data_IF_243755456082
#
_entry.id   IF_243755456082
#
_cell.length_a   1.000
_cell.length_b   1.000
_cell.length_c   1.000
_cell.angle_alpha   90.00
_cell.angle_beta   90.00
_cell.angle_gamma   90.00
#
_symmetry.space_group_name_H-M   'P 1'
#
loop_
_entity.id
_entity.type
_entity.pdbx_description
1 polymer ?
#
# COMPACT_ATOMS: atom_id res chain seq x y z
N UNK A 1 -20.13 65.62 -21.66
CA UNK A 1 -19.18 64.47 -22.05
C UNK A 1 -18.50 64.32 -20.73
N UNK A 2 -19.50 63.66 -19.52
CA UNK A 2 -18.51 63.46 -18.15
C UNK A 2 -19.33 62.22 -17.76
N UNK A 3 -20.60 61.52 -17.97
CA UNK A 3 -20.74 60.57 -17.20
C UNK A 3 -20.20 59.08 -18.07
N UNK A 4 -19.56 59.03 -19.18
CA UNK A 4 -19.18 58.34 -20.36
C UNK A 4 -17.79 57.36 -19.57
N UNK A 5 -17.12 58.20 -18.88
CA UNK A 5 -15.76 58.60 -18.48
C UNK A 5 -15.99 57.24 -17.51
N UNK A 6 -16.77 57.91 -16.25
CA UNK A 6 -16.81 57.65 -14.87
C UNK A 6 -17.22 56.33 -15.07
N UNK A 7 -18.51 55.68 -15.97
CA UNK A 7 -19.09 54.08 -16.09
C UNK A 7 -17.84 53.45 -16.90
N UNK A 8 -17.29 53.79 -17.63
CA UNK A 8 -15.85 52.72 -18.24
C UNK A 8 -14.88 52.91 -17.05
N UNK A 9 -14.47 53.65 -16.15
CA UNK A 9 -14.24 53.61 -15.01
C UNK A 9 -14.53 52.19 -14.22
N UNK A 10 -15.31 52.58 -13.76
CA UNK A 10 -16.22 51.66 -12.40
C UNK A 10 -16.35 50.16 -13.24
N UNK A 11 -16.52 49.97 -14.35
CA UNK A 11 -16.39 48.76 -15.28
C UNK A 11 -15.05 48.51 -15.35
N UNK A 12 -14.10 48.63 -14.82
CA UNK A 12 -12.84 48.60 -15.30
C UNK A 12 -12.59 47.88 -13.82
N UNK A 13 -13.24 48.52 -12.50
CA UNK A 13 -12.57 48.41 -11.30
C UNK A 13 -13.30 47.07 -11.03
N UNK A 14 -14.89 47.14 -10.89
CA UNK A 14 -15.72 45.75 -11.06
C UNK A 14 -15.08 44.18 -11.34
N UNK A 15 -14.24 44.80 -12.90
CA UNK A 15 -13.92 43.55 -13.59
C UNK A 15 -12.67 42.90 -13.10
N UNK A 16 -11.55 44.23 -12.12
CA UNK A 16 -10.34 43.86 -11.75
C UNK A 16 -10.62 43.42 -10.41
N UNK A 17 -12.13 43.78 -10.12
CA UNK A 17 -12.27 42.82 -9.07
C UNK A 17 -13.26 41.72 -8.65
N UNK A 18 -13.65 40.95 -9.56
CA UNK A 18 -13.96 39.89 -10.05
C UNK A 18 -12.92 39.34 -10.64
N UNK A 19 -12.08 39.41 -11.32
CA UNK A 19 -10.46 38.84 -11.64
C UNK A 19 -9.73 38.38 -10.41
N UNK A 20 -9.96 39.60 -9.48
CA UNK A 20 -9.30 39.41 -7.85
C UNK A 20 -10.07 38.78 -6.58
N UNK A 21 -10.96 38.34 -7.06
CA UNK A 21 -12.04 37.43 -6.12
C UNK A 21 -11.99 36.14 -6.66
N UNK A 22 -11.87 35.94 -8.33
CA UNK A 22 -11.75 34.84 -8.67
C UNK A 22 -10.42 33.85 -8.34
N UNK A 23 -9.29 34.71 -8.30
CA UNK A 23 -7.87 34.90 -7.80
C UNK A 23 -8.00 34.33 -6.61
N UNK A 24 -8.55 35.08 -5.73
CA UNK A 24 -8.29 34.83 -3.54
C UNK A 24 -9.06 33.22 -4.19
N UNK A 25 -10.39 33.03 -4.74
CA UNK A 25 -11.05 32.12 -4.70
C UNK A 25 -10.31 30.65 -4.75
N UNK A 26 -9.83 30.59 -6.35
CA UNK A 26 -9.03 29.88 -6.85
C UNK A 26 -7.64 29.54 -5.94
N UNK A 27 -6.98 30.29 -5.21
CA UNK A 27 -6.00 30.35 -4.21
C UNK A 27 -6.70 29.63 -3.15
N UNK A 28 -7.36 29.80 -2.53
CA UNK A 28 -8.28 29.56 -1.51
C UNK A 28 -9.04 27.91 -1.24
N UNK A 29 -9.34 27.59 -2.86
CA UNK A 29 -9.64 26.22 -3.06
C UNK A 29 -8.60 25.73 -3.48
N UNK A 30 -6.84 25.92 -3.68
CA UNK A 30 -5.84 24.86 -3.49
C UNK A 30 -5.01 24.92 -1.93
N UNK A 31 -6.34 25.61 -0.87
CA UNK A 31 -5.32 25.08 0.21
C UNK A 31 -6.24 23.44 0.77
N UNK A 32 -5.94 22.68 0.23
CA UNK A 32 -5.78 21.42 1.16
C UNK A 32 -5.26 21.49 1.86
N UNK A 33 -6.11 21.29 2.97
CA UNK A 33 -5.64 21.45 4.42
C UNK A 33 -5.70 19.72 4.19
N UNK A 34 -4.21 19.79 3.90
CA UNK A 34 -3.32 18.58 4.23
C UNK A 34 -2.88 18.75 5.54
N UNK A 35 -3.97 17.60 6.11
CA UNK A 35 -3.80 17.39 7.70
C UNK A 35 -2.85 16.26 7.06
N UNK A 36 -1.20 17.05 7.38
CA UNK A 36 0.12 15.87 7.61
C UNK A 36 -0.09 14.99 8.45
N UNK A 37 -0.64 13.54 8.04
CA UNK A 37 -0.32 13.03 9.08
C UNK A 37 0.58 12.08 10.03
N UNK A 38 0.04 12.68 11.33
CA UNK A 38 1.53 12.58 12.37
C UNK A 38 2.49 11.87 12.10
N UNK A 39 3.80 12.59 11.75
CA UNK A 39 4.86 11.81 11.20
C UNK A 39 5.30 10.57 11.86
N UNK A 40 4.96 9.64 12.07
CA UNK A 40 5.11 8.24 13.12
C UNK A 40 6.70 8.45 13.19
N UNK A 41 7.71 8.45 14.33
CA UNK A 41 8.68 8.27 14.56
C UNK A 41 9.20 6.97 14.38
N UNK A 42 10.70 6.20 13.68
CA UNK A 42 10.75 4.96 13.52
C UNK A 42 10.92 3.96 15.13
N UNK A 43 10.21 4.80 15.75
CA UNK A 43 10.47 4.24 17.77
C UNK A 43 9.13 4.06 17.82
N UNK A 44 8.46 5.21 17.62
CA UNK A 44 7.08 4.80 17.71
C UNK A 44 6.24 3.81 16.98
N UNK A 45 7.06 3.64 15.51
CA UNK A 45 5.99 1.95 14.66
C UNK A 45 6.92 0.69 15.17
N UNK A 46 8.17 0.80 15.73
CA UNK A 46 8.66 -0.17 16.46
C UNK A 46 8.02 -0.92 17.34
N UNK A 47 7.58 0.10 18.44
CA UNK A 47 6.89 -0.22 19.64
C UNK A 47 5.01 -0.70 19.16
N UNK A 48 4.46 0.27 18.09
CA UNK A 48 3.28 0.27 17.58
C UNK A 48 3.18 -1.47 17.25
N UNK A 49 4.34 -2.30 16.30
CA UNK A 49 4.11 -3.04 15.21
C UNK A 49 4.08 -4.31 16.95
N UNK A 50 5.53 -3.58 17.79
CA UNK A 50 5.48 -5.31 19.11
C UNK A 50 4.13 -5.35 19.49
N UNK A 51 3.08 -4.19 20.18
CA UNK A 51 2.01 -4.35 20.54
C UNK A 51 1.26 -4.95 19.50
N UNK A 52 0.47 -4.65 18.12
CA UNK A 52 0.30 -5.54 17.46
C UNK A 52 0.48 -6.86 16.96
N UNK A 53 1.43 -7.20 17.34
CA UNK A 53 2.04 -8.86 17.51
C UNK A 53 1.83 -9.51 18.43
N UNK A 54 1.97 -8.63 20.11
CA UNK A 54 1.45 -9.04 21.01
C UNK A 54 0.13 -9.71 21.30
N UNK A 55 -0.55 -8.43 21.17
CA UNK A 55 -2.46 -8.19 21.00
C UNK A 55 -3.20 -8.71 20.49
N UNK A 56 -2.90 -8.76 18.86
CA UNK A 56 -3.56 -9.54 17.83
C UNK A 56 -2.92 -10.89 17.53
N UNK A 57 -3.59 -11.62 18.67
CA UNK A 57 -2.91 -13.18 18.52
C UNK A 57 -3.75 -13.84 17.10
N UNK A 58 -4.07 -13.06 16.48
CA UNK A 58 -4.49 -13.74 14.74
C UNK A 58 -3.75 -12.96 13.85
N UNK A 59 -2.84 -13.82 12.81
CA UNK A 59 -2.31 -13.02 11.93
C UNK A 59 -2.53 -13.65 10.33
N UNK A 60 -2.86 -13.11 9.25
CA UNK A 60 -3.54 -14.09 8.33
C UNK A 60 -2.46 -14.54 7.46
N UNK A 61 -2.02 -15.71 6.81
CA UNK A 61 -1.11 -15.47 6.51
C UNK A 61 -1.32 -16.16 4.86
N UNK A 62 -2.77 -16.20 4.69
CA UNK A 62 -3.65 -16.55 3.28
C UNK A 62 -5.30 -15.24 3.86
N UNK A 63 -5.99 -15.52 2.55
CA UNK A 63 -7.37 -15.26 2.68
C UNK A 63 -8.48 -16.05 3.77
N UNK A 64 -7.62 -17.40 3.72
CA UNK A 64 -8.34 -18.64 4.95
C UNK A 64 -7.68 -18.66 5.64
N UNK A 65 -6.13 -18.60 5.50
CA UNK A 65 -5.02 -19.36 6.51
C UNK A 65 -4.73 -18.51 7.84
N UNK A 66 -5.14 -18.27 9.38
CA UNK A 66 -5.32 -17.72 10.13
C UNK A 66 -3.64 -18.22 11.04
N UNK A 67 -2.92 -17.49 11.33
CA UNK A 67 -1.94 -18.29 12.01
C UNK A 67 -2.18 -17.40 13.62
N UNK A 68 -2.42 -18.46 14.18
CA UNK A 68 -3.01 -17.74 15.87
C UNK A 68 -1.20 -18.13 17.08
N UNK A 69 -0.98 -17.08 17.41
CA UNK A 69 0.22 -16.48 18.28
C UNK A 69 -0.11 -16.81 19.50
N UNK A 70 0.57 -17.02 20.31
CA UNK A 70 1.48 -18.43 19.36
C UNK A 70 0.95 -19.65 19.27
N UNK A 71 1.95 -19.98 18.58
CA UNK A 71 1.77 -21.31 18.00
C UNK A 71 2.82 -22.35 18.30
N UNK A 72 2.97 -23.37 18.73
CA UNK A 72 4.10 -25.06 18.52
C UNK A 72 4.68 -23.92 17.23
N UNK A 73 6.32 -24.32 17.50
CA UNK A 73 7.22 -24.50 16.22
C UNK A 73 6.41 -23.21 15.26
N UNK A 74 6.21 -22.08 15.57
CA UNK A 74 6.33 -21.09 14.99
C UNK A 74 6.55 -19.73 15.58
N UNK A 75 7.06 -18.52 15.42
CA UNK A 75 7.75 -17.81 16.05
C UNK A 75 7.29 -16.13 14.77
N UNK A 76 6.78 -15.35 15.80
CA UNK A 76 6.57 -13.88 15.23
C UNK A 76 7.81 -13.11 16.04
N UNK A 77 8.42 -11.81 15.27
CA UNK A 77 9.39 -11.44 16.01
C UNK A 77 9.28 -9.83 15.30
N UNK A 78 9.52 -8.85 15.32
CA UNK A 78 9.60 -7.23 15.38
C UNK A 78 11.14 -7.52 15.33
N UNK A 79 11.64 -7.00 14.22
CA UNK A 79 13.57 -6.33 13.59
C UNK A 79 13.39 -4.84 14.28
N UNK A 80 14.33 -4.77 14.40
CA UNK A 80 15.14 -3.40 14.73
C UNK A 80 15.04 -2.55 13.81
N UNK A 81 14.53 -2.80 12.55
CA UNK A 81 13.59 -1.80 11.55
C UNK A 81 12.40 -1.45 11.64
N UNK A 82 11.73 -2.48 12.56
CA UNK A 82 10.31 -2.39 12.67
C UNK A 82 9.72 -3.64 12.01
N UNK A 83 9.98 -4.35 11.26
CA UNK A 83 9.70 -5.32 10.29
C UNK A 83 8.79 -6.33 10.66
N UNK A 84 8.16 -6.97 10.66
CA UNK A 84 7.13 -8.22 10.87
C UNK A 84 8.06 -9.25 10.48
N UNK A 85 8.72 -10.29 11.40
CA UNK A 85 8.94 -11.79 10.38
C UNK A 85 8.38 -12.65 11.28
N UNK A 86 7.81 -13.74 10.16
CA UNK A 86 6.67 -14.63 10.63
C UNK A 86 8.24 -16.17 10.62
N UNK A 87 8.12 -17.05 11.38
CA UNK A 87 8.81 -18.43 10.89
C UNK A 87 8.40 -19.37 11.41
N UNK A 88 7.64 -20.60 10.69
CA UNK A 88 6.89 -21.35 10.94
C UNK A 88 7.51 -22.70 10.54
N UNK A 89 7.78 -23.70 11.28
CA UNK A 89 8.05 -24.99 11.13
C UNK A 89 6.61 -26.12 10.99
N UNK A 90 5.70 -25.37 11.78
CA UNK A 90 4.41 -26.00 12.37
C UNK A 90 3.80 -26.85 11.29
N UNK A 91 3.78 -28.71 11.47
CA UNK A 91 2.95 -28.95 10.33
C UNK A 91 1.66 -28.95 10.02
N UNK A 92 0.59 -28.26 10.82
CA UNK A 92 -1.09 -28.41 10.56
C UNK A 92 -0.56 -26.83 9.73
N UNK A 93 0.10 -26.12 10.15
CA UNK A 93 0.28 -25.03 8.99
C UNK A 93 0.72 -24.78 7.87
N UNK A 94 1.74 -25.78 7.44
CA UNK A 94 2.25 -26.34 6.38
C UNK A 94 1.36 -27.02 5.47
N UNK A 95 0.77 -28.00 6.13
CA UNK A 95 -0.69 -28.73 5.30
C UNK A 95 -1.45 -28.27 4.93
N UNK A 96 -2.01 -27.11 5.74
CA UNK A 96 -2.54 -26.23 4.65
C UNK A 96 -2.73 -25.02 4.27
N UNK A 97 -1.26 -24.72 4.39
CA UNK A 97 -0.76 -24.02 2.87
C UNK A 97 -0.30 -24.68 1.52
N UNK A 98 0.05 -26.03 2.07
CA UNK A 98 0.42 -27.11 0.91
C UNK A 98 -1.09 -27.49 0.33
N UNK A 99 -2.19 -27.13 0.71
CA UNK A 99 -3.55 -27.89 0.48
C UNK A 99 -4.28 -26.54 -0.52
N UNK A 100 -3.70 -25.58 -0.04
CA UNK A 100 -4.70 -24.17 -0.72
C UNK A 100 -4.02 -23.92 -1.74
N UNK A 101 -2.35 -23.69 -2.22
CA UNK A 101 -2.16 -23.73 -3.21
C UNK A 101 -0.75 -24.42 -3.57
N UNK A 102 -0.53 -25.52 -5.26
CA UNK A 102 0.15 -26.05 -5.48
C UNK A 102 1.75 -25.63 -4.99
N UNK A 103 2.01 -24.11 -4.73
CA UNK A 103 3.50 -23.55 -4.84
C UNK A 103 4.10 -24.14 -3.39
N UNK A 104 3.00 -24.52 -2.83
CA UNK A 104 3.39 -24.94 -1.25
C UNK A 104 3.30 -26.35 -1.12
N UNK A 105 3.31 -27.34 -2.15
CA UNK A 105 3.50 -29.03 -2.33
C UNK A 105 4.98 -28.82 -1.86
N UNK A 106 4.88 -29.80 -0.52
CA UNK A 106 6.40 -30.33 -0.23
C UNK A 106 7.25 -29.48 0.75
N UNK A 107 6.69 -28.38 1.26
CA UNK A 107 7.17 -27.24 2.18
C UNK A 107 7.43 -28.00 3.73
N UNK A 108 8.54 -27.07 4.09
CA UNK A 108 9.17 -28.18 5.36
C UNK A 108 9.64 -26.88 5.96
N UNK A 109 9.52 -25.66 5.25
CA UNK A 109 9.48 -24.69 6.82
C UNK A 109 9.21 -23.48 5.77
N UNK A 110 8.16 -22.16 6.48
CA UNK A 110 7.79 -21.59 5.92
C UNK A 110 8.34 -19.99 6.72
N UNK A 111 8.76 -19.02 5.86
CA UNK A 111 8.77 -17.31 6.16
C UNK A 111 7.89 -16.06 5.86
N UNK A 112 7.92 -15.56 6.74
CA UNK A 112 7.23 -14.24 5.90
C UNK A 112 8.26 -13.03 6.47
N UNK A 113 8.09 -11.96 5.49
CA UNK A 113 8.24 -10.58 6.31
C UNK A 113 7.51 -9.65 5.21
N UNK A 114 7.15 -8.71 6.24
CA UNK A 114 6.08 -7.39 5.90
C UNK A 114 6.94 -6.48 6.61
N UNK A 115 6.94 -5.30 5.74
CA UNK A 115 7.81 -4.17 5.92
C UNK A 115 6.84 -3.48 7.11
N UNK A 116 8.03 -2.72 7.63
CA UNK A 116 7.44 -1.96 9.19
C UNK A 116 6.39 -1.20 9.57
N UNK A 117 6.08 -0.42 7.48
CA UNK A 117 5.07 1.03 7.69
C UNK A 117 3.95 0.11 7.14
N UNK A 118 3.58 -1.09 6.62
CA UNK A 118 2.28 -2.25 6.58
C UNK A 118 2.39 -3.25 7.79
N UNK A 119 3.12 -3.39 8.85
CA UNK A 119 2.69 -4.63 9.81
C UNK A 119 1.22 -4.48 10.29
N UNK A 120 0.70 -2.89 10.87
CA UNK A 120 -0.32 -2.76 11.11
C UNK A 120 -1.75 -2.76 10.29
N UNK A 121 -1.60 -2.37 8.63
CA UNK A 121 -2.51 -2.89 8.03
C UNK A 121 -2.59 -4.25 7.76
N UNK A 122 -1.61 -4.75 7.45
CA UNK A 122 -1.45 -6.64 7.34
C UNK A 122 -2.30 -7.06 8.44
N UNK A 123 -1.89 -6.84 10.14
CA UNK A 123 -2.22 -7.78 10.59
C UNK A 123 -3.81 -7.45 11.17
N UNK A 124 -4.43 -5.97 10.44
CA UNK A 124 -5.88 -5.69 10.77
C UNK A 124 -6.71 -5.53 9.51
N UNK A 125 -6.05 -6.61 8.29
CA UNK A 125 -6.63 -7.02 7.06
C UNK A 125 -8.64 -7.36 6.87
N UNK A 126 -9.44 -6.64 7.82
CA UNK A 126 -10.38 -6.92 7.68
C UNK A 126 -11.19 -6.30 6.43
N UNK A 127 -11.01 -6.72 5.48
CA UNK A 127 -11.64 -6.08 3.72
C UNK A 127 -11.73 -4.54 4.23
N UNK A 128 -10.44 -3.79 4.21
CA UNK A 128 -10.66 -2.26 4.48
C UNK A 128 -11.74 -2.12 2.86
N UNK A 129 -12.98 -1.31 3.75
CA UNK A 129 -13.67 -0.82 2.66
C UNK A 129 -13.32 0.72 2.17
N UNK A 130 -12.43 1.19 1.15
CA UNK A 130 -12.65 2.68 1.30
C UNK A 130 -13.39 3.55 1.38
N UNK A 131 -12.99 4.84 2.08
CA UNK A 131 -14.03 5.96 1.99
C UNK A 131 -14.21 6.48 0.93
N UNK A 132 -15.22 7.03 0.72
CA UNK A 132 -15.46 7.88 -0.79
C UNK A 132 -14.69 9.49 -0.77
N UNK A 133 -13.22 9.23 -1.46
CA UNK A 133 -12.40 10.21 -1.39
C UNK A 133 -12.31 11.02 -3.07
N UNK A 134 -11.91 12.18 -3.21
CA UNK A 134 -11.88 12.82 -4.40
C UNK A 134 -10.69 13.61 -4.12
N UNK A 135 -10.36 13.22 -5.44
CA UNK A 135 -8.89 14.28 -5.94
C UNK A 135 -9.14 15.32 -7.23
N UNK A 136 -8.43 16.04 -7.65
CA UNK A 136 -8.72 17.16 -8.66
C UNK A 136 -7.21 17.18 -9.30
N UNK A 137 -7.30 16.22 -10.37
CA UNK A 137 -6.11 16.93 -11.46
C UNK A 137 -6.55 17.56 -12.63
N UNK A 138 -5.65 18.88 -12.41
CA UNK A 138 -5.87 19.86 -13.76
C UNK A 138 -7.70 20.11 -13.77
N UNK A 139 -8.28 19.42 -14.99
CA UNK A 139 -9.56 19.63 -15.32
C UNK A 139 -10.37 18.27 -15.21
N UNK A 140 -9.49 16.89 -14.24
CA UNK A 140 -10.21 16.32 -14.11
C UNK A 140 -10.79 16.14 -12.72
N UNK A 141 -11.88 15.38 -12.44
CA UNK A 141 -11.79 15.03 -11.00
C UNK A 141 -12.15 13.45 -10.80
N UNK A 142 -11.17 13.42 -10.19
CA UNK A 142 -11.05 11.73 -9.78
C UNK A 142 -11.87 10.95 -8.32
N UNK A 143 -12.37 10.01 -8.31
CA UNK A 143 -12.99 9.42 -7.12
C UNK A 143 -13.87 8.25 -6.95
N UNK A 144 -12.83 7.85 -6.10
CA UNK A 144 -13.22 5.96 -5.75
C UNK A 144 -14.45 6.15 -4.53
N UNK A 145 -15.01 5.44 -5.00
CA UNK A 145 -17.04 5.65 -4.83
C UNK A 145 -16.99 4.26 -4.00
N UNK A 146 -16.36 2.87 -4.59
CA UNK A 146 -15.74 1.90 -3.42
C UNK A 146 -14.67 1.39 -3.76
N UNK A 147 -14.29 -0.02 -3.51
CA UNK A 147 -13.49 -1.30 -3.14
C UNK A 147 -12.95 -2.31 -1.81
N UNK A 148 -12.38 -3.12 -1.92
CA UNK A 148 -11.73 -3.93 -1.12
C UNK A 148 -10.20 -3.96 -1.41
N UNK A 149 -9.51 -3.90 -0.41
CA UNK A 149 -8.01 -4.62 -0.10
C UNK A 149 -8.13 -6.29 0.67
N UNK A 150 -6.98 -7.02 -0.57
CA UNK A 150 -7.12 -8.08 -0.14
C UNK A 150 -5.88 -8.26 -0.14
N UNK A 151 -4.78 -9.44 1.03
CA UNK A 151 -3.62 -9.74 0.49
C UNK A 151 -3.58 -11.25 -0.27
N UNK A 152 -2.56 -10.90 -1.06
CA UNK A 152 -2.17 -11.95 -1.85
C UNK A 152 -0.83 -12.53 -1.97
N UNK A 153 -0.10 -13.91 -1.96
CA UNK A 153 0.75 -13.85 -2.53
C UNK A 153 0.74 -13.88 -4.12
N UNK A 154 2.05 -13.17 -4.70
CA UNK A 154 2.06 -13.19 -6.27
C UNK A 154 2.27 -14.35 -6.83
N UNK A 155 1.81 -14.76 -8.17
CA UNK A 155 1.87 -15.91 -8.70
C UNK A 155 3.66 -16.48 -9.28
N UNK A 156 4.36 -14.80 -9.46
CA UNK A 156 5.77 -15.11 -10.16
C UNK A 156 6.86 -14.92 -8.65
N UNK A 157 7.60 -15.93 -8.93
CA UNK A 157 8.61 -16.03 -7.88
C UNK A 157 9.58 -14.70 -8.46
N UNK A 158 10.51 -14.33 -7.10
CA UNK A 158 11.27 -12.68 -7.27
C UNK A 158 12.80 -13.77 -6.98
N UNK A 159 13.55 -12.62 -7.96
CA UNK A 159 15.13 -13.50 -7.92
C UNK A 159 15.48 -12.38 -6.85
N UNK A 160 15.92 -13.18 -5.54
CA UNK A 160 16.99 -12.34 -4.25
C UNK A 160 18.27 -12.16 -5.29
N UNK A 161 18.68 -10.98 -5.10
CA UNK A 161 20.39 -10.37 -5.43
C UNK A 161 21.32 -10.87 -4.21
N UNK A 162 22.36 -10.93 -4.27
CA UNK A 162 23.29 -10.73 -3.24
C UNK A 162 23.49 -9.06 -3.00
N UNK A 163 22.84 -8.45 -1.36
CA UNK A 163 23.74 -7.17 -1.77
C UNK A 163 24.57 -6.96 -1.88
N UNK A 164 24.75 -5.34 -2.22
CA UNK A 164 26.54 -5.19 -2.05
C UNK A 164 27.61 -5.52 -0.87
N UNK A 165 26.91 -4.82 0.16
CA UNK A 165 27.17 -5.30 1.43
C UNK A 165 26.85 -6.37 2.20
N UNK A 166 27.92 -7.58 2.37
CA UNK A 166 27.79 -8.94 3.04
C UNK A 166 26.86 -9.81 3.00
N UNK A 167 26.30 -10.34 3.73
CA UNK A 167 25.25 -11.32 4.40
C UNK A 167 23.78 -11.70 3.86
N UNK A 168 23.81 -10.80 3.21
CA UNK A 168 22.44 -9.97 2.86
C UNK A 168 21.77 -10.17 1.64
N UNK A 169 20.59 -10.48 1.21
CA UNK A 169 19.77 -10.56 -0.06
C UNK A 169 19.42 -9.81 -0.07
N UNK A 170 19.02 -9.08 -1.35
CA UNK A 170 18.56 -7.58 -1.87
C UNK A 170 17.02 -8.00 -2.79
N UNK A 171 16.33 -7.50 -3.00
CA UNK A 171 15.38 -7.69 -3.80
C UNK A 171 14.53 -6.01 -4.35
N UNK A 172 13.94 -5.51 -4.96
CA UNK A 172 13.13 -4.78 -5.30
C UNK A 172 11.67 -5.36 -6.24
N UNK A 173 11.08 -4.54 -5.79
CA UNK A 173 9.09 -4.91 -5.92
C UNK A 173 8.30 -3.56 -6.19
N UNK A 174 8.15 -3.56 -7.55
CA UNK A 174 7.90 -2.43 -7.85
C UNK A 174 5.83 -2.99 -8.08
N UNK A 175 5.32 -1.89 -7.65
CA UNK A 175 3.80 -1.53 -7.61
C UNK A 175 3.47 -1.32 -9.40
N UNK A 176 2.58 -2.60 -9.21
CA UNK A 176 1.43 -2.77 -10.41
C UNK A 176 0.24 -1.70 -10.55
N UNK A 177 -0.23 -1.15 -11.52
CA UNK A 177 -1.23 -0.35 -11.88
C UNK A 177 -1.83 -0.67 -13.42
N UNK A 178 -3.23 -0.93 -12.98
CA UNK A 178 -3.81 -1.46 -14.01
C UNK A 178 -4.23 -0.19 -14.99
N UNK A 179 -3.91 0.82 -15.22
CA UNK A 179 -3.77 1.93 -15.63
C UNK A 179 -3.47 3.55 -15.14
N UNK A 180 -3.19 4.23 -16.00
CA UNK A 180 -2.37 5.33 -15.63
C UNK A 180 -3.38 5.99 -14.63
N UNK A 181 -4.57 5.92 -14.84
CA UNK A 181 -5.33 6.52 -14.07
C UNK A 181 -5.54 5.78 -12.62
N UNK A 182 -5.67 4.59 -12.61
CA UNK A 182 -5.46 3.61 -10.94
C UNK A 182 -3.98 4.68 -10.53
N UNK A 183 -3.18 4.85 -11.24
CA UNK A 183 -1.62 5.66 -10.80
C UNK A 183 -1.62 6.45 -10.07
N UNK A 184 -2.48 7.12 -10.96
CA UNK A 184 -3.20 8.94 -10.56
C UNK A 184 -4.06 8.35 -9.14
N UNK A 185 -4.97 7.80 -8.99
CA UNK A 185 -5.59 7.22 -8.18
C UNK A 185 -4.87 6.88 -7.09
N UNK A 186 -3.75 6.56 -6.69
CA UNK A 186 -2.53 6.00 -5.51
C UNK A 186 -2.75 7.15 -4.88
N UNK A 187 -2.90 8.26 -5.18
CA UNK A 187 -2.95 9.64 -3.76
C UNK A 187 -3.94 10.20 -3.35
N UNK A 188 -5.62 8.91 -3.43
CA UNK A 188 -6.35 9.05 -3.06
C UNK A 188 -6.87 8.07 -1.84
N UNK A 189 -5.81 7.20 -1.42
CA UNK A 189 -5.57 6.35 -0.64
C UNK A 189 -4.87 7.15 0.58
N UNK A 190 -5.69 6.94 2.24
CA UNK A 190 -4.81 7.56 3.01
C UNK A 190 -3.45 7.55 3.36
N UNK A 191 -2.79 5.88 3.29
CA UNK A 191 -1.90 5.54 2.97
C UNK A 191 -1.14 5.45 1.77
N UNK A 192 0.30 6.47 1.51
CA UNK A 192 0.76 6.37 0.51
C UNK A 192 1.49 5.07 -0.12
N UNK A 193 1.11 5.20 -1.10
CA UNK A 193 1.48 3.78 -1.95
C UNK A 193 2.86 4.08 -2.78
N UNK A 194 3.37 2.90 -2.08
CA UNK A 194 5.24 3.71 -2.63
C UNK A 194 4.67 2.51 -4.10
N UNK A 195 5.80 3.61 -5.06
CA UNK A 195 6.25 3.05 -6.73
C UNK A 195 6.85 1.73 -6.64
N UNK A 196 7.79 1.50 -5.75
CA UNK A 196 8.49 0.30 -5.22
C UNK A 196 9.11 0.33 -4.35
N UNK A 197 9.36 -1.06 -3.21
CA UNK A 197 10.23 -0.80 -2.17
C UNK A 197 11.34 -1.99 -2.23
N UNK A 198 11.90 -1.84 -1.74
CA UNK A 198 13.59 -2.68 -1.72
C UNK A 198 13.58 -3.57 -0.28
N UNK A 199 13.09 -4.75 -0.34
CA UNK A 199 13.90 -5.16 0.84
C UNK A 199 15.04 -5.89 0.74
N UNK A 200 16.07 -5.65 2.14
CA UNK A 200 16.97 -6.46 2.56
C UNK A 200 17.08 -7.56 3.71
N UNK A 201 17.38 -8.14 3.27
CA UNK A 201 17.09 -9.62 4.24
C UNK A 201 18.40 -10.35 4.66
N UNK A 202 18.56 -10.83 5.73
CA UNK A 202 19.81 -11.62 6.24
C UNK A 202 19.82 -13.14 6.32
N UNK A 203 18.94 -13.34 4.67
CA UNK A 203 18.27 -14.68 4.64
C UNK A 203 19.54 -15.50 3.40
N UNK A 204 20.70 -14.93 3.07
CA UNK A 204 21.91 -15.10 2.25
C UNK A 204 21.83 -16.77 2.28
N UNK A 205 22.24 -17.44 4.01
CA UNK A 205 21.98 -18.73 4.02
C UNK A 205 21.39 -19.57 3.63
N UNK A 206 20.07 -19.07 4.18
CA UNK A 206 18.86 -19.87 4.00
C UNK A 206 18.81 -20.31 2.41
N UNK A 207 18.67 -19.24 1.54
CA UNK A 207 18.60 -19.45 0.06
C UNK A 207 20.18 -20.62 -0.19
N UNK A 208 21.00 -20.33 0.04
CA UNK A 208 22.09 -20.98 -0.33
C UNK A 208 22.09 -22.38 0.05
N UNK A 209 21.40 -23.09 0.96
CA UNK A 209 21.52 -24.24 1.84
C UNK A 209 20.18 -24.95 1.58
N UNK A 210 19.25 -24.21 1.10
CA UNK A 210 17.88 -25.26 0.79
C UNK A 210 17.30 -24.93 -0.43
N UNK A 211 16.09 -25.30 -0.83
CA UNK A 211 15.30 -25.17 -2.00
C UNK A 211 14.31 -24.10 -1.70
N UNK A 212 14.66 -23.38 -1.86
CA UNK A 212 14.05 -21.79 -1.56
C UNK A 212 13.62 -20.86 -2.21
N UNK A 213 12.34 -20.77 -2.25
CA UNK A 213 11.61 -19.94 -3.47
C UNK A 213 11.20 -18.51 -2.82
N UNK A 214 11.21 -17.45 -3.71
CA UNK A 214 10.71 -16.30 -2.68
C UNK A 214 9.79 -15.85 -3.64
N UNK A 215 8.54 -14.98 -3.15
CA UNK A 215 7.50 -14.61 -3.58
C UNK A 215 7.13 -13.36 -2.87
N UNK A 216 7.01 -12.49 -3.99
CA UNK A 216 6.04 -11.15 -3.18
C UNK A 216 5.43 -11.13 -2.37
N UNK A 217 4.58 -10.60 -1.21
CA UNK A 217 3.52 -10.40 -0.80
C UNK A 217 3.29 -9.24 -0.83
N UNK A 218 1.46 -9.30 -1.04
CA UNK A 218 0.83 -7.77 -1.58
C UNK A 218 -0.18 -7.31 -1.10
N UNK A 219 -0.68 -6.31 -1.89
CA UNK A 219 -1.79 -5.74 -1.30
C UNK A 219 -2.65 -5.57 -2.31
N UNK A 220 -3.37 -6.24 -2.85
CA UNK A 220 -4.34 -5.73 -3.86
C UNK A 220 -5.57 -5.23 -3.04
N UNK A 221 -5.43 -3.19 -3.99
CA UNK A 221 -6.78 -2.55 -3.90
C UNK A 221 -7.25 -2.52 -5.06
N UNK A 222 -8.74 -3.57 -4.78
CA UNK A 222 -9.62 -3.19 -6.53
C UNK A 222 -10.77 -2.64 -6.18
N UNK A 223 -10.74 -1.65 -7.05
CA UNK A 223 -11.64 -0.41 -6.35
C UNK A 223 -12.48 0.10 -7.78
N UNK A 224 -13.61 0.72 -7.71
CA UNK A 224 -14.32 1.32 -8.72
C UNK A 224 -13.76 3.21 -8.39
N UNK A 225 -12.98 3.22 -9.77
CA UNK A 225 -12.69 5.44 -9.73
C UNK A 225 -13.92 5.30 -11.02
N UNK A 226 -14.37 6.40 -10.43
CA UNK A 226 -15.18 7.81 -11.16
C UNK A 226 -14.17 8.90 -11.81
N UNK A 227 -14.09 8.82 -12.98
CA UNK A 227 -13.23 9.93 -13.43
C UNK A 227 -14.36 11.13 -13.83
N UNK A 228 -14.54 12.11 -13.67
CA UNK A 228 -15.45 13.26 -14.49
C UNK A 228 -14.37 14.60 -14.89
N UNK A 229 -14.63 14.64 -15.87
CA UNK A 229 -13.75 15.88 -16.63
C UNK A 229 -14.77 16.94 -17.34
N UNK A 230 -14.26 17.95 -16.58
CA UNK A 230 -14.96 19.13 -17.34
C UNK A 230 -15.61 19.67 -18.28
N UNK A 231 -15.23 18.64 -19.35
CA UNK A 231 -16.03 18.41 -20.71
C UNK A 231 -16.79 17.75 -21.01
N UNK A 232 -17.37 16.77 -20.30
CA UNK A 232 -19.01 15.71 -20.41
C UNK A 232 -18.67 14.73 -20.51
N UNK A 233 -17.06 14.43 -20.41
CA UNK A 233 -16.83 12.79 -20.37
C UNK A 233 -17.09 12.33 -18.67
N UNK A 234 -17.70 11.49 -18.65
CA UNK A 234 -18.05 10.39 -17.04
C UNK A 234 -18.00 9.42 -17.57
N UNK A 235 -16.53 9.16 -16.85
CA UNK A 235 -16.08 7.38 -17.41
C UNK A 235 -15.93 6.93 -16.02
N UNK A 236 -16.67 5.94 -15.93
CA UNK A 236 -16.76 4.68 -14.55
C UNK A 236 -15.89 3.49 -14.75
N UNK A 237 -14.46 2.70 -14.13
CA UNK A 237 -14.01 1.57 -14.59
C UNK A 237 -13.75 1.29 -13.15
N UNK A 238 -13.82 0.30 -12.93
CA UNK A 238 -12.80 -0.97 -12.41
C UNK A 238 -11.37 -1.02 -12.32
N UNK A 239 -10.45 -0.54 -11.12
CA UNK A 239 -9.42 -0.36 -11.38
C UNK A 239 -8.61 -1.16 -10.14
N UNK A 240 -7.17 -1.31 -10.13
CA UNK A 240 -6.38 -2.23 -9.74
C UNK A 240 -4.92 -1.78 -9.44
N UNK A 241 -4.97 -1.52 -8.01
CA UNK A 241 -3.41 -1.21 -7.48
C UNK A 241 -2.81 -2.78 -6.97
N UNK A 242 -1.36 -3.17 -7.23
CA UNK A 242 -0.79 -4.57 -6.53
C UNK A 242 0.18 -3.94 -5.97
N UNK A 243 0.34 -3.44 -4.67
CA UNK A 243 1.60 -3.16 -3.66
C UNK A 243 1.66 -3.94 -3.17
N UNK A 244 3.21 -3.84 -3.43
CA UNK A 244 4.15 -5.06 -2.43
C UNK A 244 4.83 -4.47 -1.31
N UNK A 245 4.68 -5.63 -0.24
CA UNK A 245 4.33 -5.32 1.35
C UNK A 245 5.53 -6.20 1.62
N UNK A 246 5.87 -6.85 1.26
CA UNK A 246 6.82 -8.20 1.40
C UNK A 246 7.20 -8.93 0.47
N UNK A 247 8.05 -10.16 1.71
CA UNK A 247 8.27 -11.39 1.23
C UNK A 247 7.79 -12.61 1.69
N UNK A 248 7.41 -13.71 1.29
CA UNK A 248 7.48 -14.75 1.60
C UNK A 248 8.49 -15.98 1.31
N UNK A 249 8.78 -16.96 1.98
CA UNK A 249 10.20 -17.67 1.69
C UNK A 249 9.43 -19.24 2.06
N UNK A 250 9.28 -20.11 0.67
CA UNK A 250 8.31 -21.51 0.97
C UNK A 250 10.21 -22.29 0.66
N UNK A 251 10.21 -22.99 1.44
CA UNK A 251 11.82 -24.06 1.33
C UNK A 251 11.28 -25.24 1.64
N UNK A 252 11.64 -25.87 0.47
CA UNK A 252 11.17 -27.33 0.43
C UNK A 252 12.37 -28.59 0.78
#
# INVERSE_FOLDING_TARGET
MAGEHVIKKFTVIIIIFIIAIAAIVFFFWQVDAEEQPPKVTKTELIESNKVWVNNKAQIPLQNNIILSIPSANTEATITTNGDLIITSTNQEILQQLAADDNRYKGIKAYRLRIEAKKVSEYITNTKYRFPTNSLQEKLTNYEISNGERAITTEAEPVKAELATSGNNIQTTLKTTYSSDDAKVAASLFNSEISDEITITDDTKKLIENNDTTIYPKSFIYDFTLQKNTMLIFNAQKEEMITEPIGIEYIIK
#
